data_IF_801391814062
#
_entry.id   IF_801391814062
#
_cell.length_a   1.000
_cell.length_b   1.000
_cell.length_c   1.000
_cell.angle_alpha   90.00
_cell.angle_beta   90.00
_cell.angle_gamma   90.00
#
_symmetry.space_group_name_H-M   'P 1'
#
loop_
_entity.id
_entity.type
_entity.pdbx_description
1 polymer ?
#
# COMPACT_ATOMS: atom_id res chain seq x y z
N UNK A 1 -26.95 -21.52 -5.11
CA UNK A 1 -26.77 -20.29 -4.63
C UNK A 1 -25.55 -20.47 -3.49
N UNK A 2 -24.04 -20.56 -4.34
CA UNK A 2 -23.23 -20.30 -3.43
C UNK A 2 -23.04 -19.55 -2.32
N UNK A 3 -23.34 -20.07 -1.10
CA UNK A 3 -22.64 -19.03 0.17
C UNK A 3 -21.31 -18.79 0.05
N UNK A 4 -21.27 -17.61 -0.34
CA UNK A 4 -19.76 -17.36 -0.49
C UNK A 4 -19.33 -17.39 1.49
N UNK A 5 -18.64 -18.39 1.65
CA UNK A 5 -18.03 -18.35 2.87
C UNK A 5 -17.44 -17.17 3.31
N UNK A 6 -18.46 -16.06 3.87
CA UNK A 6 -16.95 -15.08 4.66
C UNK A 6 -16.08 -15.17 5.12
N UNK A 7 -14.78 -15.67 4.50
CA UNK A 7 -13.22 -15.99 4.94
C UNK A 7 -12.92 -14.64 6.00
N UNK A 8 -12.57 -15.12 6.64
CA UNK A 8 -11.96 -14.22 8.24
C UNK A 8 -11.02 -13.28 7.48
N UNK A 9 -11.11 -11.81 7.32
CA UNK A 9 -10.46 -10.95 7.01
C UNK A 9 -10.00 -10.09 7.55
N UNK A 10 -8.62 -9.53 7.36
CA UNK A 10 -8.49 -8.15 8.48
C UNK A 10 -7.32 -7.13 7.85
N UNK A 11 -8.43 -5.71 7.76
CA UNK A 11 -7.73 -4.51 7.44
C UNK A 11 -6.59 -3.87 8.48
N UNK A 12 -5.61 -3.76 8.51
CA UNK A 12 -5.20 -2.78 9.32
C UNK A 12 -3.89 -1.98 8.32
N UNK A 13 -3.09 -1.53 9.02
CA UNK A 13 -2.07 -0.23 8.95
C UNK A 13 -0.71 -1.26 8.75
N UNK A 14 0.59 -0.96 7.93
CA UNK A 14 1.42 -1.68 6.88
C UNK A 14 1.88 -1.79 8.26
N UNK A 15 2.33 -2.62 8.30
CA UNK A 15 3.67 -3.05 9.55
C UNK A 15 5.51 -3.04 8.61
N UNK A 16 6.07 -2.61 9.87
CA UNK A 16 7.40 -2.80 9.05
C UNK A 16 8.09 -4.46 8.48
N UNK A 17 6.94 -4.87 9.09
CA UNK A 17 7.37 -6.36 8.41
C UNK A 17 6.80 -7.08 7.40
N UNK A 18 5.74 -6.58 6.83
CA UNK A 18 4.96 -6.28 5.79
C UNK A 18 5.92 -6.10 4.63
N UNK A 19 6.67 -4.98 4.36
CA UNK A 19 7.88 -4.08 4.03
C UNK A 19 8.68 -5.20 2.83
N UNK A 20 8.94 -6.25 2.83
CA UNK A 20 9.39 -7.36 2.46
C UNK A 20 8.90 -7.88 1.48
N UNK A 21 7.67 -8.31 2.21
CA UNK A 21 6.36 -9.21 1.72
C UNK A 21 5.62 -7.77 0.11
N UNK A 22 5.44 -6.47 0.27
CA UNK A 22 5.11 -5.54 -0.09
C UNK A 22 6.15 -5.59 -1.14
N UNK A 23 7.44 -5.14 -1.23
CA UNK A 23 8.55 -5.36 -2.27
C UNK A 23 8.57 -6.53 -3.17
N UNK A 24 8.38 -7.81 -2.53
CA UNK A 24 8.07 -8.62 -3.41
C UNK A 24 7.73 -8.65 -4.44
N UNK A 25 5.62 -8.45 -4.14
CA UNK A 25 4.63 -8.36 -4.90
C UNK A 25 4.85 -7.27 -5.82
N UNK A 26 5.68 -6.12 -5.32
CA UNK A 26 5.74 -5.12 -6.49
C UNK A 26 6.99 -5.37 -7.55
N UNK A 27 7.96 -6.43 -7.28
CA UNK A 27 9.22 -6.48 -8.47
C UNK A 27 8.08 -7.80 -9.18
N UNK A 28 7.38 -9.01 -8.28
CA UNK A 28 6.74 -9.66 -9.21
C UNK A 28 5.50 -8.79 -10.64
N UNK A 29 4.62 -8.07 -9.78
CA UNK A 29 4.68 -7.23 -10.73
C UNK A 29 4.56 -6.44 -11.58
N UNK A 30 6.03 -6.12 -11.62
CA UNK A 30 6.90 -5.47 -12.76
C UNK A 30 6.15 -3.96 -12.61
N UNK A 31 5.77 -3.16 -11.53
CA UNK A 31 5.17 -2.00 -11.70
C UNK A 31 6.57 -1.15 -11.53
N UNK A 32 6.13 0.01 -12.56
CA UNK A 32 7.24 0.99 -12.72
C UNK A 32 7.68 1.46 -11.63
N UNK A 33 8.98 1.46 -11.48
CA UNK A 33 9.93 1.83 -10.19
C UNK A 33 9.92 3.05 -9.97
N UNK A 34 9.17 3.86 -10.89
CA UNK A 34 9.61 5.22 -10.73
C UNK A 34 8.10 6.11 -9.84
N UNK A 35 7.14 5.33 -9.47
CA UNK A 35 6.52 6.04 -8.53
C UNK A 35 5.86 4.94 -7.36
N UNK A 36 7.17 4.29 -7.03
CA UNK A 36 6.72 3.35 -5.52
C UNK A 36 5.91 4.53 -4.75
N UNK A 37 5.20 3.98 -4.34
CA UNK A 37 4.20 4.93 -3.54
C UNK A 37 4.38 4.33 -1.68
N UNK A 38 4.27 4.81 -1.09
CA UNK A 38 4.33 4.27 0.29
C UNK A 38 3.42 3.83 0.83
N UNK A 39 3.09 2.34 1.00
CA UNK A 39 2.45 1.32 1.63
C UNK A 39 1.75 2.11 3.02
N UNK A 40 0.33 2.34 3.07
CA UNK A 40 -0.01 2.46 4.57
C UNK A 40 -0.85 1.36 5.50
N UNK A 41 -1.88 0.98 4.60
CA UNK A 41 -2.86 -0.02 4.32
C UNK A 41 -2.94 -1.72 3.99
N UNK A 42 -3.19 -2.72 4.84
CA UNK A 42 -2.54 -4.12 4.35
C UNK A 42 -4.20 -4.70 4.53
N UNK A 43 -4.80 -5.53 3.39
CA UNK A 43 -6.17 -6.73 3.99
C UNK A 43 -5.53 -8.12 3.79
N UNK A 44 -5.10 -8.26 4.79
CA UNK A 44 -5.12 -9.95 5.11
C UNK A 44 -6.47 -10.64 4.95
N UNK A 45 -6.22 -11.96 4.33
CA UNK A 45 -7.31 -12.95 4.27
C UNK A 45 -6.70 -13.98 4.23
N UNK A 46 -7.25 -15.39 5.56
CA UNK A 46 -6.52 -15.92 6.08
C UNK A 46 -4.56 -16.30 6.50
N UNK A 47 -4.76 -15.08 7.14
CA UNK A 47 -3.21 -15.05 7.55
C UNK A 47 -2.36 -14.64 6.30
N UNK A 48 -2.70 -14.49 5.10
CA UNK A 48 -1.71 -13.89 3.86
C UNK A 48 -2.29 -12.51 3.76
N UNK A 49 -1.24 -11.75 3.10
CA UNK A 49 -1.58 -10.01 2.28
C UNK A 49 -1.41 -10.57 1.19
N UNK A 50 -3.20 -9.85 1.20
CA UNK A 50 -4.05 -10.25 0.32
C UNK A 50 -4.34 -9.18 -1.14
N UNK A 51 -4.38 -7.71 -0.03
CA UNK A 51 -3.85 -6.13 -1.08
C UNK A 51 -3.60 -5.60 -0.07
N UNK A 52 -3.15 -4.36 -0.73
CA UNK A 52 -2.41 -3.05 0.29
C UNK A 52 -2.72 -2.16 -0.56
N UNK A 53 -2.73 -1.28 -0.05
CA UNK A 53 -2.80 0.54 -0.40
C UNK A 53 -1.55 1.42 -0.44
N UNK A 54 -1.42 1.91 -1.44
CA UNK A 54 0.36 2.75 -1.11
C UNK A 54 -0.37 4.28 -1.36
N UNK A 55 0.24 5.21 -1.12
CA UNK A 55 -0.26 6.57 -1.40
C UNK A 55 1.49 6.87 -2.11
N UNK A 56 0.83 7.22 -3.89
CA UNK A 56 2.05 7.75 -4.63
C UNK A 56 1.80 9.74 -4.75
N UNK A 57 2.76 9.69 -5.39
CA UNK A 57 2.81 11.61 -5.99
C UNK A 57 2.35 11.41 -7.68
N UNK A 58 1.97 11.83 -7.72
CA UNK A 58 1.58 11.88 -9.27
C UNK A 58 2.42 12.97 -9.67
N UNK A 59 2.25 13.39 -11.18
CA UNK A 59 3.57 13.77 -11.70
C UNK A 59 2.81 15.36 -11.96
N UNK A 60 2.09 15.67 -10.92
CA UNK A 60 1.18 17.07 -10.64
C UNK A 60 1.92 17.44 -9.21
N UNK A 61 2.66 16.84 -8.26
CA UNK A 61 3.17 16.42 -7.03
C UNK A 61 1.49 16.42 -6.20
N UNK A 62 0.84 15.72 -6.82
CA UNK A 62 -0.40 15.53 -6.03
C UNK A 62 -0.30 14.40 -5.49
N UNK A 63 -1.24 13.62 -4.17
CA UNK A 63 -1.07 12.21 -3.73
C UNK A 63 -2.66 11.40 -4.55
N UNK A 64 -2.03 10.43 -4.73
CA UNK A 64 -3.20 9.67 -5.43
C UNK A 64 -2.80 8.46 -4.18
N UNK A 65 -3.62 7.52 -4.17
CA UNK A 65 -4.23 6.29 -3.48
C UNK A 65 -3.75 5.31 -4.72
N UNK A 66 -3.03 4.30 -4.78
CA UNK A 66 -3.13 2.93 -5.37
C UNK A 66 -3.27 1.53 -4.51
N UNK A 67 -4.39 0.95 -4.96
CA UNK A 67 -4.42 -0.08 -4.27
C UNK A 67 -3.88 -1.47 -5.45
N UNK A 68 -2.91 -1.99 -4.66
CA UNK A 68 -2.91 -3.57 -5.30
C UNK A 68 -3.32 -5.17 -4.80
N UNK A 69 -4.17 -5.66 -5.73
CA UNK A 69 -4.50 -6.84 -5.12
C UNK A 69 -3.18 -8.27 -5.59
N UNK A 70 -2.97 -9.02 -4.38
CA UNK A 70 -1.90 -9.89 -4.77
C UNK A 70 -3.15 -11.15 -5.23
N UNK A 71 -4.37 -11.12 -4.70
CA UNK A 71 -4.98 -12.31 -4.89
C UNK A 71 -6.41 -11.69 -5.51
N UNK A 72 -7.74 -12.31 -5.79
CA UNK A 72 -8.47 -12.22 -6.04
C UNK A 72 -9.55 -11.96 -4.57
N UNK A 73 -10.12 -11.03 -4.53
CA UNK A 73 -10.85 -10.79 -3.54
C UNK A 73 -12.54 -10.51 -3.68
N UNK A 74 -13.48 -10.98 -3.27
CA UNK A 74 -14.78 -10.61 -3.01
C UNK A 74 -14.86 -9.05 -3.52
N UNK A 75 -15.90 -8.39 -4.53
CA UNK A 75 -16.18 -7.54 -4.71
C UNK A 75 -17.00 -6.78 -3.97
N UNK A 76 -17.39 -7.29 -2.62
CA UNK A 76 -18.06 -6.75 -1.72
C UNK A 76 -17.08 -6.55 -0.69
N UNK A 77 -15.98 -7.26 -0.26
CA UNK A 77 -14.63 -6.88 0.46
C UNK A 77 -13.73 -5.81 -0.43
N UNK A 78 -13.24 -6.00 -1.51
CA UNK A 78 -12.84 -4.86 -2.41
C UNK A 78 -13.51 -3.24 -2.50
N UNK A 79 -14.95 -3.08 -1.87
CA UNK A 79 -15.42 -2.43 -1.83
C UNK A 79 -14.86 -1.56 -0.77
N UNK A 80 -15.06 -2.57 0.57
CA UNK A 80 -14.94 -2.33 2.01
C UNK A 80 -14.03 -1.51 2.44
N UNK A 81 -12.78 -2.75 1.54
CA UNK A 81 -11.10 -2.43 1.67
C UNK A 81 -10.90 -0.80 1.14
N UNK A 82 -11.54 -0.49 -0.41
CA UNK A 82 -11.33 0.33 -0.86
C UNK A 82 -12.04 1.91 0.21
N UNK A 83 -12.99 1.95 0.63
CA UNK A 83 -13.74 2.98 1.51
C UNK A 83 -12.82 3.26 2.61
N UNK A 84 -12.57 1.99 3.53
CA UNK A 84 -11.40 2.30 4.23
C UNK A 84 -10.83 3.01 4.10
N UNK A 85 -9.59 2.71 3.03
CA UNK A 85 -8.30 2.97 2.66
C UNK A 85 -8.78 5.18 2.32
N UNK A 86 -9.29 4.97 1.66
CA UNK A 86 -9.93 6.58 1.47
C UNK A 86 -9.93 7.25 2.26
N UNK A 87 -10.99 6.69 3.77
CA UNK A 87 -11.32 7.50 4.90
C UNK A 87 -10.42 7.55 5.67
N UNK A 88 -9.49 6.37 5.52
CA UNK A 88 -7.90 7.02 6.61
C UNK A 88 -6.99 7.29 5.73
N UNK A 89 -6.91 7.61 4.66
CA UNK A 89 -6.24 8.71 3.76
C UNK A 89 -6.58 10.39 4.04
N UNK A 90 -7.61 10.63 3.98
CA UNK A 90 -8.14 11.68 4.45
C UNK A 90 -8.10 12.50 5.25
N UNK A 91 -8.56 11.53 6.56
CA UNK A 91 -8.64 11.94 8.24
C UNK A 91 -7.60 11.82 8.70
N UNK A 92 -7.00 10.73 8.40
CA UNK A 92 -5.70 9.87 9.86
C UNK A 92 -4.76 10.44 8.94
N UNK A 93 -4.26 9.91 7.76
CA UNK A 93 -2.81 9.67 7.38
C UNK A 93 -2.25 11.24 7.34
N UNK A 94 -2.85 12.06 6.91
CA UNK A 94 -2.11 13.67 6.80
C UNK A 94 -2.34 13.87 8.18
N UNK A 95 -2.83 13.68 9.46
CA UNK A 95 -2.80 14.02 10.59
C UNK A 95 -1.74 13.59 11.11
N UNK A 96 -1.44 11.96 11.06
CA UNK A 96 -0.36 11.16 11.40
C UNK A 96 1.31 11.98 10.89
N UNK A 97 1.24 12.69 9.98
CA UNK A 97 2.01 12.95 9.05
C UNK A 97 2.17 14.33 9.71
N UNK A 98 1.24 14.99 10.15
CA UNK A 98 1.15 16.51 10.77
C UNK A 98 1.13 17.54 9.50
N UNK A 99 0.90 17.26 7.78
CA UNK A 99 0.94 18.42 6.74
C UNK A 99 1.12 17.04 5.61
N UNK A 100 0.94 17.61 4.81
CA UNK A 100 0.61 17.32 3.54
C UNK A 100 2.01 17.20 3.07
N UNK A 101 2.82 17.73 3.20
CA UNK A 101 4.26 18.14 2.60
C UNK A 101 5.11 17.68 3.33
N UNK A 102 4.86 16.89 5.05
CA UNK A 102 5.40 16.27 5.30
C UNK A 102 5.54 14.69 4.85
N UNK A 103 3.76 14.32 4.53
CA UNK A 103 4.04 13.19 4.02
C UNK A 103 4.49 13.05 2.55
N UNK A 104 4.40 14.10 1.61
CA UNK A 104 5.46 13.85 0.83
C UNK A 104 6.76 13.55 1.19
N UNK A 105 7.26 14.30 1.63
CA UNK A 105 8.56 14.23 2.23
C UNK A 105 8.90 12.93 2.49
N UNK A 106 8.19 12.22 3.24
CA UNK A 106 7.77 10.83 3.56
C UNK A 106 7.81 9.58 2.57
N UNK A 107 7.14 9.93 1.87
CA UNK A 107 6.94 9.17 0.32
C UNK A 107 8.40 9.45 -0.12
N UNK A 108 9.13 10.25 -0.73
CA UNK A 108 10.16 10.78 -1.15
C UNK A 108 11.37 9.91 -0.36
N UNK A 109 11.67 9.94 0.71
CA UNK A 109 12.25 9.14 2.12
C UNK A 109 12.13 7.64 2.14
N UNK A 110 10.88 7.20 1.95
CA UNK A 110 10.57 5.70 1.40
C UNK A 110 10.88 5.04 0.07
N UNK A 111 10.69 5.84 -0.75
CA UNK A 111 11.31 5.44 -2.34
C UNK A 111 13.40 5.77 -2.55
N UNK A 112 13.46 6.87 -1.58
CA UNK A 112 15.09 6.83 -1.68
C UNK A 112 15.87 5.69 -0.86
N UNK A 113 15.36 5.25 0.44
CA UNK A 113 15.33 3.86 1.14
C UNK A 113 15.12 2.72 0.11
N UNK A 114 14.70 2.23 -1.10
CA UNK A 114 14.11 1.43 -1.45
C UNK A 114 15.29 1.74 -2.47
N UNK A 115 15.73 2.61 -3.22
CA UNK A 115 16.19 2.70 -3.95
C UNK A 115 17.97 2.39 -4.06
N UNK A 116 18.47 3.01 -2.59
CA UNK A 116 19.50 2.72 -1.77
C UNK A 116 19.55 1.43 -1.70
N UNK A 117 18.93 0.41 -1.29
CA UNK A 117 19.07 -0.78 -0.58
C UNK A 117 19.24 -1.32 -2.29
N UNK A 118 18.82 -0.76 -3.56
CA UNK A 118 18.96 -1.64 -4.39
C UNK A 118 20.18 -1.34 -4.68
N UNK A 119 21.22 -0.50 -4.86
CA UNK A 119 22.08 0.02 -5.48
C UNK A 119 23.64 -0.93 -4.57
N UNK A 120 23.19 -1.23 -3.30
CA UNK A 120 23.97 -2.06 -2.56
C UNK A 120 23.86 -3.13 -3.13
N UNK A 121 24.04 -3.89 -3.98
CA UNK A 121 24.43 -5.44 -4.95
C UNK A 121 25.12 -4.84 -5.92
N UNK A 122 25.78 -4.06 -6.35
CA UNK A 122 26.93 -3.43 -7.27
C UNK A 122 27.95 -3.32 -6.59
N UNK A 123 28.76 -4.25 -6.32
CA UNK A 123 30.06 -4.11 -5.65
C UNK A 123 30.92 -5.66 -5.63
#
# INVERSE_FOLDING_TARGET
MATTANQPYLIRQVDLSDLALIKEILNKKQLDTDSIGMPFMALDQCNQLTAFSSVTICKKNLLSIEITYEAPISDTLSKVFTEKVQSFFEHQLIDLFGSEELLRKGIHRYNNWLNQNRNSKLA
#
